data_IF_007086625297
#
_entry.id   IF_007086625297
#
_cell.length_a   1.000
_cell.length_b   1.000
_cell.length_c   1.000
_cell.angle_alpha   90.00
_cell.angle_beta   90.00
_cell.angle_gamma   90.00
#
_symmetry.space_group_name_H-M   'P 1'
#
loop_
_entity.id
_entity.type
_entity.pdbx_description
1 polymer ?
#
# COMPACT_ATOMS: atom_id res chain seq x y z
N UNK A 1 16.78 -13.12 10.91
CA UNK A 1 15.92 -12.68 10.45
C UNK A 1 14.46 -12.31 12.05
N UNK A 2 14.79 -11.43 12.69
CA UNK A 2 13.74 -11.41 14.24
C UNK A 2 12.11 -10.84 13.39
N UNK A 3 11.36 -11.70 13.66
CA UNK A 3 9.82 -11.67 12.89
C UNK A 3 9.58 -10.35 13.98
N UNK A 4 9.36 -9.20 13.39
CA UNK A 4 8.33 -8.14 14.55
C UNK A 4 7.20 -8.69 14.58
N UNK A 5 7.31 -8.93 16.44
CA UNK A 5 6.08 -9.64 16.67
C UNK A 5 4.56 -8.14 16.70
N UNK A 6 4.21 -8.18 15.16
CA UNK A 6 3.36 -7.29 14.98
C UNK A 6 2.12 -7.41 16.55
N UNK A 7 2.10 -5.92 17.17
CA UNK A 7 1.34 -5.99 18.07
C UNK A 7 -0.14 -5.86 17.83
N UNK A 8 -1.31 -6.88 18.69
CA UNK A 8 -2.44 -7.57 18.57
C UNK A 8 -3.35 -5.89 18.55
N UNK A 9 -2.40 -4.29 18.63
CA UNK A 9 -3.54 -2.96 18.81
C UNK A 9 -3.86 -2.58 17.92
N UNK A 10 -4.76 -1.29 17.60
CA UNK A 10 -4.52 -0.65 16.84
C UNK A 10 -3.74 0.55 16.52
N UNK A 11 -2.93 0.30 14.93
CA UNK A 11 -1.88 0.66 14.80
C UNK A 11 -1.65 2.11 14.96
N UNK A 12 -3.45 2.48 14.82
CA UNK A 12 -3.38 4.31 15.23
C UNK A 12 -3.33 4.61 16.69
N UNK A 13 -2.70 3.87 17.66
CA UNK A 13 -2.30 4.23 18.88
C UNK A 13 -0.60 4.11 19.11
N UNK A 14 -0.07 3.47 18.44
CA UNK A 14 1.61 3.39 18.50
C UNK A 14 2.15 4.40 17.66
N UNK A 15 3.26 4.97 18.50
CA UNK A 15 3.74 6.31 17.57
C UNK A 15 5.06 5.45 16.52
N UNK A 16 4.58 4.85 15.19
CA UNK A 16 5.45 4.25 14.66
C UNK A 16 5.91 5.91 13.43
N UNK A 17 7.30 5.12 13.34
CA UNK A 17 8.29 5.80 12.48
C UNK A 17 7.97 5.26 11.06
N UNK A 18 8.50 6.43 10.10
CA UNK A 18 8.31 6.08 9.04
C UNK A 18 9.00 4.78 8.27
N UNK A 19 9.91 4.50 8.97
CA UNK A 19 11.00 3.10 8.88
C UNK A 19 10.42 1.74 8.92
N UNK A 20 9.81 1.61 10.28
CA UNK A 20 8.79 0.65 10.93
C UNK A 20 7.77 0.85 10.05
N UNK A 21 7.33 1.78 9.76
CA UNK A 21 6.02 1.12 8.40
C UNK A 21 6.09 0.78 7.40
N UNK A 22 7.60 0.80 6.67
CA UNK A 22 8.22 0.20 5.86
C UNK A 22 8.40 -0.73 5.92
N UNK A 23 9.11 -1.36 7.00
CA UNK A 23 9.48 -2.77 7.74
C UNK A 23 8.10 -3.65 8.27
N UNK A 24 7.31 -2.95 8.80
CA UNK A 24 5.78 -3.71 8.54
C UNK A 24 5.28 -4.12 7.46
N UNK A 25 5.24 -2.88 6.33
CA UNK A 25 4.23 -3.05 5.12
C UNK A 25 5.01 -4.70 4.82
N UNK A 26 6.49 -4.43 4.16
CA UNK A 26 7.64 -5.52 3.58
C UNK A 26 7.13 -7.08 4.10
N UNK A 27 6.78 -6.81 5.41
CA UNK A 27 6.68 -7.88 6.63
C UNK A 27 5.19 -8.65 5.61
N UNK A 28 3.98 -8.02 5.87
CA UNK A 28 3.01 -8.47 6.06
C UNK A 28 2.48 -8.67 4.25
N UNK A 29 3.40 -7.79 3.17
CA UNK A 29 3.58 -7.94 1.65
C UNK A 29 4.28 -9.15 1.09
N UNK A 30 4.76 -9.64 2.31
CA UNK A 30 6.35 -11.32 1.88
C UNK A 30 5.98 -12.09 0.48
N UNK A 31 4.51 -11.86 0.44
CA UNK A 31 3.71 -13.57 0.00
C UNK A 31 3.97 -12.96 -1.73
N UNK A 32 4.28 -12.42 -2.13
CA UNK A 32 5.00 -11.28 -3.73
C UNK A 32 5.81 -10.29 -3.15
N UNK A 33 6.32 -10.81 -4.72
CA UNK A 33 7.71 -10.03 -5.30
C UNK A 33 7.03 -8.96 -6.04
N UNK A 34 6.63 -9.18 -7.34
CA UNK A 34 5.70 -8.35 -7.86
C UNK A 34 4.22 -8.14 -7.85
N UNK A 35 3.68 -6.63 -8.33
CA UNK A 35 2.16 -7.11 -8.62
C UNK A 35 1.66 -6.18 -9.62
N UNK A 36 0.67 -7.06 -10.62
CA UNK A 36 0.55 -6.37 -11.93
C UNK A 36 -0.69 -6.08 -11.41
N UNK A 37 -0.96 -4.21 -12.10
CA UNK A 37 -2.14 -3.57 -11.56
C UNK A 37 -2.43 -2.93 -12.56
N UNK A 38 -3.90 -3.26 -13.05
CA UNK A 38 -4.82 -2.27 -14.26
C UNK A 38 -5.58 -1.13 -13.78
N UNK A 39 -4.52 -0.07 -14.18
CA UNK A 39 -4.75 1.54 -13.76
C UNK A 39 -6.35 1.94 -14.53
N UNK A 40 -6.60 1.60 -15.84
CA UNK A 40 -7.52 1.59 -16.80
C UNK A 40 -7.28 0.15 -18.13
N UNK A 41 -8.69 0.63 -18.48
CA UNK A 41 -8.82 -0.74 -19.48
C UNK A 41 -7.48 -0.81 -20.69
N UNK A 42 -6.67 0.16 -20.62
CA UNK A 42 -5.53 0.18 -21.86
C UNK A 42 -4.53 -0.16 -21.27
N UNK A 43 -4.42 0.48 -19.54
CA UNK A 43 -3.03 0.68 -18.99
C UNK A 43 -2.96 -0.68 -17.85
N UNK A 44 -1.58 -1.22 -17.88
CA UNK A 44 -1.36 -2.30 -16.69
C UNK A 44 0.28 -1.42 -16.22
N UNK A 45 0.16 -1.94 -15.21
CA UNK A 45 1.83 -1.38 -14.46
C UNK A 45 2.09 -2.94 -13.43
N UNK A 46 3.03 -2.95 -13.75
CA UNK A 46 3.76 -4.44 -12.82
C UNK A 46 4.38 -3.21 -11.80
N UNK A 47 4.49 -3.73 -11.09
CA UNK A 47 5.31 -3.40 -9.60
C UNK A 47 5.86 -4.12 -8.59
N UNK A 48 7.37 -3.67 -8.41
CA UNK A 48 8.16 -4.43 -7.43
C UNK A 48 7.45 -3.89 -6.13
N UNK A 49 7.53 -4.88 -5.11
CA UNK A 49 7.06 -4.60 -3.68
C UNK A 49 7.65 -3.13 -3.25
N UNK A 50 8.88 -2.86 -3.56
CA UNK A 50 9.66 -1.75 -2.89
C UNK A 50 8.89 -0.91 -3.53
N UNK A 51 8.40 -0.44 -4.90
CA UNK A 51 8.15 0.53 -5.43
C UNK A 51 6.30 0.64 -4.88
N UNK A 52 5.96 -0.30 -4.65
CA UNK A 52 4.43 -0.94 -3.85
C UNK A 52 4.52 0.26 -2.34
N UNK A 53 5.36 0.04 -1.42
CA UNK A 53 5.61 0.70 -0.68
C UNK A 53 6.12 1.96 -0.39
N UNK A 54 6.80 2.17 -1.71
CA UNK A 54 7.02 4.08 -1.44
C UNK A 54 5.63 4.33 -2.11
N UNK A 55 4.92 3.99 -3.24
CA UNK A 55 3.99 4.31 -3.14
C UNK A 55 3.20 4.69 -2.45
N UNK A 56 2.92 3.67 -1.70
CA UNK A 56 1.52 4.02 -0.42
C UNK A 56 2.70 4.84 0.72
N UNK A 57 3.42 4.63 1.22
CA UNK A 57 4.22 5.60 2.17
C UNK A 57 4.43 7.01 1.82
N UNK A 58 3.96 7.31 0.37
CA UNK A 58 4.34 8.50 -0.29
C UNK A 58 3.05 9.28 -0.72
N UNK A 59 2.00 8.42 -0.49
CA UNK A 59 0.69 9.18 -1.83
C UNK A 59 -0.49 8.85 -0.56
N UNK A 60 -0.23 8.27 0.22
CA UNK A 60 -1.47 7.56 1.39
C UNK A 60 -1.23 8.63 2.38
N UNK A 61 -2.20 9.18 3.48
CA UNK A 61 -2.41 10.03 4.71
C UNK A 61 -1.87 8.84 5.44
N UNK A 62 -0.95 9.45 6.56
CA UNK A 62 -0.75 8.85 8.07
C UNK A 62 -1.63 7.74 8.30
N UNK A 63 -2.78 7.89 8.66
CA UNK A 63 -4.18 7.48 9.09
C UNK A 63 -4.62 6.38 8.39
N UNK A 64 -4.48 6.37 7.13
CA UNK A 64 -4.79 6.12 6.09
C UNK A 64 -3.49 4.75 5.80
N UNK A 65 -2.67 4.81 5.95
CA UNK A 65 -1.70 3.50 6.45
C UNK A 65 -1.68 2.64 7.48
N UNK A 66 -2.16 3.48 8.57
CA UNK A 66 -2.37 2.77 9.47
C UNK A 66 -3.41 1.90 9.40
N UNK A 67 -4.42 2.09 9.02
CA UNK A 67 -5.69 1.95 8.76
C UNK A 67 -5.54 0.31 7.36
N UNK A 68 -4.72 0.88 6.57
CA UNK A 68 -4.08 -0.25 5.96
C UNK A 68 -3.18 -1.25 6.04
N UNK A 69 -2.66 -1.17 6.69
CA UNK A 69 -2.00 -2.08 7.58
C UNK A 69 -2.81 -3.30 8.79
N UNK A 70 -3.74 -2.60 9.42
CA UNK A 70 -4.80 -2.83 10.16
C UNK A 70 -5.46 -3.94 9.40
N UNK A 71 -5.75 -3.59 8.28
CA UNK A 71 -6.70 -4.59 7.54
C UNK A 71 -5.71 -5.88 6.57
N UNK A 72 -4.37 -5.14 6.49
CA UNK A 72 -3.39 -6.22 5.86
C UNK A 72 -3.13 -7.42 7.10
N UNK A 73 -2.97 -6.75 8.33
CA UNK A 73 -2.96 -8.06 9.93
C UNK A 73 -3.98 -8.71 9.50
N UNK A 74 -4.99 -8.13 9.51
CA UNK A 74 -6.73 -8.89 10.00
C UNK A 74 -6.36 -10.26 8.42
N UNK A 75 -6.36 -9.49 7.36
CA UNK A 75 -6.27 -10.68 6.15
C UNK A 75 -5.53 -11.85 6.47
N UNK A 76 -3.99 -11.58 6.99
CA UNK A 76 -3.04 -12.32 7.34
C UNK A 76 -3.35 -13.38 8.38
N UNK A 77 -4.10 -13.31 9.07
CA UNK A 77 -4.61 -13.63 10.02
C UNK A 77 -5.57 -14.74 10.29
N UNK A 78 -6.21 -14.32 9.48
CA UNK A 78 -7.28 -15.36 8.90
C UNK A 78 -7.29 -16.71 7.64
N UNK A 79 -5.80 -16.53 7.33
CA UNK A 79 -5.13 -17.39 6.34
C UNK A 79 -5.00 -17.17 4.65
N UNK A 80 -6.19 -15.80 4.62
CA UNK A 80 -6.43 -15.06 3.51
C UNK A 80 -5.14 -14.30 2.83
N UNK A 81 -4.98 -14.94 1.14
CA UNK A 81 -3.86 -13.92 0.77
C UNK A 81 -4.49 -12.36 0.70
N UNK A 82 -3.87 -11.71 0.43
CA UNK A 82 -3.85 -10.01 0.91
C UNK A 82 -3.43 -9.67 -0.71
N UNK A 83 -2.87 -10.03 -1.60
CA UNK A 83 -2.62 -9.55 -2.81
C UNK A 83 -4.12 -8.46 -3.95
N UNK A 84 -5.51 -9.18 -3.72
CA UNK A 84 -6.31 -8.73 -4.29
C UNK A 84 -6.37 -7.43 -3.23
N UNK A 85 -6.38 -7.16 -2.15
CA UNK A 85 -6.86 -6.49 -0.85
C UNK A 85 -5.74 -4.91 -1.74
N UNK A 86 -4.39 -5.69 -1.55
CA UNK A 86 -3.36 -4.96 -1.99
C UNK A 86 -3.51 -4.19 -3.47
N UNK A 87 -3.82 -4.71 -4.25
CA UNK A 87 -4.07 -4.56 -5.52
C UNK A 87 -5.33 -3.41 -5.57
N UNK A 88 -6.20 -3.65 -4.99
CA UNK A 88 -7.65 -2.90 -5.12
C UNK A 88 -7.18 -1.71 -4.26
N UNK A 89 -6.35 -1.35 -3.54
CA UNK A 89 -6.10 0.09 -2.76
C UNK A 89 -5.30 1.00 -3.45
N UNK A 90 -3.89 -0.11 -4.45
CA UNK A 90 -3.00 0.62 -5.49
C UNK A 90 -3.95 1.26 -6.29
N UNK A 91 -4.73 0.75 -6.91
CA UNK A 91 -5.75 1.21 -7.64
C UNK A 91 -6.10 2.04 -7.53
N UNK A 92 -7.03 2.44 -6.50
CA UNK A 92 -7.35 3.55 -6.18
C UNK A 92 -6.47 4.83 -5.85
N UNK A 93 -5.04 4.67 -5.69
CA UNK A 93 -3.93 5.75 -5.43
C UNK A 93 -3.29 6.01 -6.67
N UNK A 94 -3.11 5.21 -7.94
CA UNK A 94 -2.74 5.40 -8.84
C UNK A 94 -3.66 6.00 -9.76
N UNK A 95 -5.06 5.39 -9.99
CA UNK A 95 -6.03 6.49 -10.17
C UNK A 95 -5.93 7.77 -9.99
N UNK A 96 -5.80 8.14 -8.57
CA UNK A 96 -5.53 9.57 -8.03
C UNK A 96 -4.54 10.11 -8.84
N UNK A 97 -3.88 9.52 -8.34
CA UNK A 97 -2.51 10.28 -9.70
C UNK A 97 -2.12 10.57 -10.95
N UNK A 98 -2.94 9.96 -11.86
CA UNK A 98 -3.33 9.91 -13.03
C UNK A 98 -4.22 11.26 -13.04
N UNK A 99 -4.97 11.04 -12.61
CA UNK A 99 -5.94 12.49 -12.15
C UNK A 99 -5.42 13.34 -11.88
N UNK A 100 -4.73 13.92 -10.82
CA UNK A 100 -4.09 15.11 -10.54
C UNK A 100 -2.95 15.24 -11.45
N UNK A 101 -2.05 14.03 -12.18
CA UNK A 101 -0.99 14.63 -13.28
C UNK A 101 -2.14 15.25 -14.66
N UNK A 102 -3.20 14.72 -14.59
CA UNK A 102 -4.09 15.49 -15.94
C UNK A 102 -4.43 16.70 -15.63
N UNK A 103 -4.94 16.88 -14.07
CA UNK A 103 -5.46 18.32 -13.93
C UNK A 103 -4.60 19.68 -13.96
N UNK A 104 -2.79 19.09 -13.82
CA UNK A 104 -1.80 19.89 -13.88
C UNK A 104 -1.49 20.53 -15.10
N UNK A 105 -1.95 19.08 -16.14
CA UNK A 105 -1.45 19.60 -17.70
C UNK A 105 -2.32 21.07 -17.81
N UNK A 106 -3.83 20.81 -17.90
CA UNK A 106 -4.77 21.51 -18.24
C UNK A 106 -4.63 22.72 -17.32
N UNK A 107 -4.22 23.32 -16.61
CA UNK A 107 -4.17 24.20 -15.98
C UNK A 107 -2.76 24.86 -16.37
N UNK A 108 -2.43 24.54 -17.66
CA UNK A 108 -0.92 25.08 -18.26
C UNK A 108 -1.62 25.49 -19.26
N UNK A 109 -2.40 25.50 -19.97
CA UNK A 109 -3.16 25.72 -21.38
C UNK A 109 -4.28 26.89 -21.09
#
# INVERSE_FOLDING_TARGET
MALIKIPNDDFKKIPLSENQVREILHSLMQSFETIDIQISEHKHQELTKDQVIDLLVRYMSWESILEFITQLNIIRRRGSNALSYVKYILTAVLQRLERSDSKKLYKTL
#
